data_IF_726399446799
#
_entry.id   IF_726399446799
#
_cell.length_a   1.000
_cell.length_b   1.000
_cell.length_c   1.000
_cell.angle_alpha   90.00
_cell.angle_beta   90.00
_cell.angle_gamma   90.00
#
_symmetry.space_group_name_H-M   'P 1'
#
loop_
_entity.id
_entity.type
_entity.pdbx_description
1 polymer ?
#
# COMPACT_ATOMS: atom_id res chain seq x y z
N UNK A 1 2.44 -21.69 -0.69
CA UNK A 1 1.95 -19.87 -0.56
C UNK A 1 0.62 -19.90 -0.98
N UNK A 2 -0.32 -19.64 -0.44
CA UNK A 2 -1.22 -19.24 -0.48
C UNK A 2 -1.32 -17.85 -0.33
N UNK A 3 -2.06 -16.81 -1.09
CA UNK A 3 -2.16 -15.61 -1.32
C UNK A 3 -3.50 -15.36 -1.22
N UNK A 4 -4.05 -14.45 -0.45
CA UNK A 4 -4.99 -13.53 -0.43
C UNK A 4 -4.99 -12.36 -0.43
N UNK A 5 -5.41 -11.29 -1.17
CA UNK A 5 -5.94 -10.10 -1.62
C UNK A 5 -7.32 -9.69 -0.98
N UNK A 6 -6.71 -8.54 -0.72
CA UNK A 6 -7.71 -7.40 -0.05
C UNK A 6 -7.95 -6.05 -0.33
N UNK A 7 -8.83 -5.35 -0.78
CA UNK A 7 -8.83 -3.98 -1.56
C UNK A 7 -9.45 -3.00 -0.20
N UNK A 8 -8.84 -1.82 0.03
CA UNK A 8 -9.90 -0.69 0.35
C UNK A 8 -10.86 -0.49 -0.54
N UNK A 9 -11.83 0.09 0.10
CA UNK A 9 -12.63 1.32 -1.27
C UNK A 9 -11.60 2.44 -1.70
N UNK A 10 -12.16 2.59 -2.70
CA UNK A 10 -11.19 3.73 -3.26
C UNK A 10 -11.03 5.59 -3.02
N UNK A 11 -10.36 6.03 -2.56
CA UNK A 11 -10.17 7.09 -1.85
C UNK A 11 -9.67 8.38 -2.95
N UNK A 12 -10.29 9.49 -3.32
CA UNK A 12 -9.77 10.34 -4.34
C UNK A 12 -8.96 11.12 -3.12
N UNK A 13 -7.43 11.94 -3.65
CA UNK A 13 -6.72 12.56 -3.23
C UNK A 13 -6.41 13.90 -4.78
N UNK A 14 -6.38 15.13 -4.58
CA UNK A 14 -6.39 16.04 -5.48
C UNK A 14 -7.24 15.37 -6.99
N UNK A 15 -8.14 15.14 -6.69
CA UNK A 15 -8.78 14.08 -7.81
C UNK A 15 -8.17 12.76 -8.45
N UNK A 16 -6.93 12.38 -7.66
CA UNK A 16 -6.52 11.66 -8.31
C UNK A 16 -6.54 10.35 -6.98
N UNK A 17 -6.93 9.12 -7.61
CA UNK A 17 -7.43 7.62 -7.18
C UNK A 17 -6.73 7.45 -6.36
N UNK A 18 -6.73 6.86 -5.18
CA UNK A 18 -5.81 5.61 -3.90
C UNK A 18 -6.70 4.70 -3.92
N UNK A 19 -5.77 3.82 -3.29
CA UNK A 19 -6.52 3.06 -2.40
C UNK A 19 -5.23 1.79 -2.06
N UNK A 20 -5.84 1.30 -0.99
CA UNK A 20 -4.32 0.61 -0.27
C UNK A 20 -4.98 -1.22 -0.44
N UNK A 21 -3.84 -1.91 -0.98
CA UNK A 21 -4.18 -3.38 -1.41
C UNK A 21 -3.33 -4.53 0.12
N UNK A 22 -3.95 -5.34 0.44
CA UNK A 22 -3.18 -5.91 1.57
C UNK A 22 -2.98 -7.29 1.00
N UNK A 23 -1.97 -7.72 1.22
CA UNK A 23 -1.72 -8.96 0.89
C UNK A 23 -1.03 -10.00 1.98
N UNK A 24 -1.35 -11.24 2.01
CA UNK A 24 -1.18 -12.28 3.88
C UNK A 24 -0.80 -13.22 2.69
N UNK A 25 0.31 -13.58 2.63
CA UNK A 25 1.11 -14.60 2.63
C UNK A 25 1.33 -16.07 3.41
N UNK A 26 1.02 -17.00 3.67
CA UNK A 26 0.84 -17.79 4.36
C UNK A 26 2.44 -19.00 3.73
N UNK A 27 2.77 -18.90 5.00
CA UNK A 27 4.47 -19.74 5.23
C UNK A 27 4.27 -21.25 6.73
N UNK A 28 4.98 -21.89 5.68
CA UNK A 28 5.09 -22.95 7.17
C UNK A 28 5.43 -22.70 8.63
N UNK A 29 6.10 -21.42 8.54
CA UNK A 29 6.36 -21.15 10.08
C UNK A 29 6.22 -19.97 10.32
N UNK A 30 5.57 -19.32 9.54
CA UNK A 30 5.19 -17.71 10.19
C UNK A 30 4.24 -17.41 8.55
N UNK A 31 3.54 -15.92 9.26
CA UNK A 31 2.26 -15.92 8.22
C UNK A 31 2.59 -13.94 8.17
N UNK A 32 2.85 -13.62 6.67
CA UNK A 32 2.99 -12.19 6.39
C UNK A 32 2.38 -11.58 5.90
N UNK A 33 2.10 -9.94 6.19
CA UNK A 33 1.18 -9.43 5.88
C UNK A 33 2.43 -8.25 4.94
N UNK A 34 1.62 -7.61 4.00
CA UNK A 34 2.39 -6.68 2.72
C UNK A 34 0.99 -5.75 2.88
N UNK A 35 1.30 -4.49 2.93
CA UNK A 35 0.69 -3.49 2.39
C UNK A 35 1.61 -2.23 1.32
N UNK A 36 0.20 -2.29 0.38
CA UNK A 36 0.75 -1.50 -1.28
C UNK A 36 -0.22 -0.26 -1.16
N UNK A 37 0.28 0.72 -0.87
CA UNK A 37 -0.57 2.31 -1.32
C UNK A 37 -0.46 1.96 -3.21
N UNK A 38 -1.59 1.98 -3.50
CA UNK A 38 -1.78 2.29 -4.71
C UNK A 38 -2.31 3.42 -5.56
N UNK A 39 -2.14 4.20 -6.59
CA UNK A 39 -2.23 5.29 -7.09
C UNK A 39 -2.46 4.98 -8.83
N UNK A 40 -4.03 5.26 -8.90
CA UNK A 40 -4.75 5.33 -10.04
C UNK A 40 -4.43 4.80 -11.42
N UNK A 41 -4.30 2.67 -10.79
CA UNK A 41 -3.60 2.05 -11.50
C UNK A 41 -4.84 1.36 -12.99
N UNK A 42 -5.91 2.35 -12.82
CA UNK A 42 -6.93 2.02 -13.86
C UNK A 42 -7.07 3.25 -15.13
N UNK A 43 -5.73 3.77 -14.90
CA UNK A 43 -5.89 4.96 -15.94
C UNK A 43 -4.41 4.48 -17.30
N UNK A 44 -4.79 4.53 -18.19
CA UNK A 44 -4.18 4.12 -19.13
C UNK A 44 -3.41 5.41 -19.86
N UNK A 45 -3.13 6.69 -19.42
CA UNK A 45 -2.91 7.66 -20.00
C UNK A 45 -1.28 7.55 -19.19
N UNK A 46 -0.08 7.54 -19.91
CA UNK A 46 1.03 7.42 -19.30
C UNK A 46 2.43 8.87 -19.31
N UNK A 47 1.36 9.94 -19.05
CA UNK A 47 1.43 11.53 -18.57
C UNK A 47 1.91 12.02 -17.06
N UNK A 48 1.01 11.46 -16.31
CA UNK A 48 0.69 11.60 -15.32
C UNK A 48 1.98 10.80 -14.29
N UNK A 49 2.23 11.69 -13.39
CA UNK A 49 2.87 11.59 -12.02
C UNK A 49 2.27 12.06 -10.94
N UNK A 50 2.91 11.05 -9.60
CA UNK A 50 2.16 11.42 -8.51
C UNK A 50 3.29 11.39 -7.33
N UNK A 51 3.65 12.42 -6.34
CA UNK A 51 4.61 11.61 -5.47
C UNK A 51 4.14 12.38 -4.28
N UNK A 52 3.82 11.29 -3.02
CA UNK A 52 3.27 11.10 -2.06
C UNK A 52 3.94 10.93 -0.79
N UNK A 53 4.18 11.39 0.06
CA UNK A 53 4.33 11.19 1.74
C UNK A 53 3.31 10.41 2.04
N UNK A 54 3.62 9.07 2.55
CA UNK A 54 2.54 7.40 3.13
C UNK A 54 3.51 7.55 4.41
N UNK A 55 2.08 7.38 5.28
CA UNK A 55 2.74 6.49 6.89
C UNK A 55 1.71 5.55 6.67
N UNK A 56 2.25 3.94 6.99
CA UNK A 56 1.16 2.97 7.02
C UNK A 56 1.47 2.43 8.55
N UNK A 57 0.30 2.53 9.60
CA UNK A 57 0.40 2.49 10.58
C UNK A 57 -0.66 0.57 11.06
N UNK A 58 0.26 -0.05 11.66
CA UNK A 58 -0.26 -1.93 12.02
C UNK A 58 -0.79 -0.78 13.65
N UNK A 59 -1.91 -1.02 13.28
CA UNK A 59 -2.98 -1.17 15.35
C UNK A 59 -3.06 -2.32 15.33
N UNK A 60 -2.70 -2.11 16.69
CA UNK A 60 -3.04 -2.80 17.88
C UNK A 60 -4.21 -2.76 18.89
N UNK A 61 -4.96 -3.43 19.34
CA UNK A 61 -5.92 -3.45 20.88
C UNK A 61 -4.89 -2.01 21.56
N UNK A 62 -3.81 -2.87 22.27
CA UNK A 62 -2.71 -1.88 22.49
C UNK A 62 -2.20 -0.97 21.80
N UNK A 63 -2.98 0.62 21.77
CA UNK A 63 -2.01 1.43 21.74
C UNK A 63 -0.59 1.82 21.17
N UNK A 64 0.09 1.19 22.81
CA UNK A 64 1.38 1.41 22.75
C UNK A 64 2.59 0.27 21.82
N UNK A 65 1.58 -0.96 21.10
CA UNK A 65 2.13 -1.76 20.34
C UNK A 65 1.76 -0.98 18.71
N UNK A 66 1.26 -0.34 19.05
CA UNK A 66 0.86 0.55 17.21
C UNK A 66 2.82 0.54 16.69
N UNK A 67 2.45 -0.01 15.72
CA UNK A 67 4.40 -0.17 14.63
C UNK A 67 3.65 1.01 13.44
N UNK A 68 4.24 2.01 12.92
CA UNK A 68 4.20 2.87 12.23
C UNK A 68 5.29 3.10 10.89
N UNK A 69 5.59 2.73 10.13
CA UNK A 69 6.12 2.91 8.39
C UNK A 69 6.10 3.89 7.88
N UNK A 70 6.92 4.97 7.74
CA UNK A 70 6.81 5.89 6.96
C UNK A 70 7.46 5.71 5.65
N UNK A 71 6.91 5.97 4.67
CA UNK A 71 7.65 6.38 3.24
C UNK A 71 7.79 7.07 2.40
N UNK A 72 8.15 7.84 1.79
CA UNK A 72 7.86 8.22 0.52
C UNK A 72 7.79 7.41 -0.79
N UNK A 73 6.44 7.73 -1.64
CA UNK A 73 6.40 7.02 -3.02
C UNK A 73 6.71 7.99 -3.93
N UNK A 74 6.93 7.60 -4.95
CA UNK A 74 6.80 8.18 -6.55
C UNK A 74 5.62 7.65 -7.33
N UNK A 75 4.87 7.32 -8.12
CA UNK A 75 4.22 6.60 -8.42
C UNK A 75 4.66 7.87 -10.24
N UNK A 76 4.55 6.64 -11.44
CA UNK A 76 4.54 6.87 -12.53
C UNK A 76 3.70 5.70 -13.51
N UNK A 77 2.64 5.79 -13.82
CA UNK A 77 1.64 5.12 -15.02
C UNK A 77 1.77 3.76 -13.94
N UNK A 78 0.97 4.15 -12.40
CA UNK A 78 0.33 3.17 -12.02
C UNK A 78 1.34 2.40 -10.76
N UNK A 79 2.63 2.83 -11.41
CA UNK A 79 3.98 1.98 -10.75
C UNK A 79 4.14 2.41 -9.78
N UNK A 80 4.53 2.20 -8.49
CA UNK A 80 5.61 2.37 -7.59
C UNK A 80 7.03 2.50 -7.89
N UNK A 81 7.99 3.47 -8.31
CA UNK A 81 9.50 3.82 -7.97
C UNK A 81 9.71 3.83 -6.34
N UNK A 82 10.01 2.35 -5.79
CA UNK A 82 10.29 1.80 -4.56
C UNK A 82 9.56 0.83 -3.86
N UNK A 83 10.74 0.31 -2.83
CA UNK A 83 10.63 -0.95 -1.95
C UNK A 83 9.17 -1.05 -1.36
N UNK A 84 8.64 -2.34 -1.46
CA UNK A 84 7.18 -2.86 -1.03
C UNK A 84 7.71 -3.04 0.71
N UNK A 85 6.72 -2.65 0.90
CA UNK A 85 6.50 -2.42 2.53
C UNK A 85 6.12 -3.94 3.55
N UNK A 86 7.28 -4.30 3.87
CA UNK A 86 6.90 -5.55 4.51
C UNK A 86 6.90 -5.14 6.16
N UNK A 87 5.74 -5.86 6.55
CA UNK A 87 6.03 -5.73 8.14
C UNK A 87 5.85 -7.17 8.87
#
# INVERSE_FOLDING_TARGET
NQFIDEQSPTRFINGVPYFIALTREIKPDCIRYSARLNCNEESDNSLWTAEVECSVTLLNEDPSKNMVCKKSAKFANGSVEGDSMLF
#
